data_IF_692993846430
#
_entry.id   IF_692993846430
#
_cell.length_a   1.000
_cell.length_b   1.000
_cell.length_c   1.000
_cell.angle_alpha   90.00
_cell.angle_beta   90.00
_cell.angle_gamma   90.00
#
_symmetry.space_group_name_H-M   'P 1'
#
loop_
_entity.id
_entity.type
_entity.pdbx_description
1 polymer ?
#
# COMPACT_ATOMS: atom_id res chain seq x y z
N UNK A 1 26.14 1.13 -8.03
CA UNK A 1 25.03 -0.05 -7.99
C UNK A 1 23.87 0.66 -7.24
N UNK A 2 22.66 0.52 -8.04
CA UNK A 2 21.26 1.40 -7.79
C UNK A 2 20.73 1.08 -6.35
N UNK A 3 20.25 2.21 -6.00
CA UNK A 3 19.44 2.07 -4.73
C UNK A 3 18.30 1.65 -4.82
N UNK A 4 17.60 1.02 -4.15
CA UNK A 4 16.13 0.21 -3.73
C UNK A 4 15.09 1.93 -4.46
N UNK A 5 15.35 2.54 -3.71
CA UNK A 5 14.55 4.40 -4.64
C UNK A 5 14.83 3.95 -6.10
N UNK A 6 15.98 4.26 -6.47
CA UNK A 6 16.31 3.99 -7.66
C UNK A 6 15.52 3.25 -8.55
N UNK A 7 15.48 1.76 -8.22
CA UNK A 7 14.85 0.35 -8.59
C UNK A 7 13.43 0.68 -8.72
N UNK A 8 13.02 1.00 -7.77
CA UNK A 8 11.69 1.28 -7.36
C UNK A 8 11.37 2.56 -8.67
N UNK A 9 11.63 3.21 -8.90
CA UNK A 9 10.86 4.35 -9.97
C UNK A 9 11.93 3.81 -11.10
N UNK A 10 12.76 3.42 -11.92
CA UNK A 10 12.88 2.40 -12.66
C UNK A 10 11.83 1.43 -13.11
N UNK A 11 10.78 0.94 -12.26
CA UNK A 11 10.19 0.06 -12.55
C UNK A 11 8.45 0.87 -12.77
N UNK A 12 8.67 2.32 -12.34
CA UNK A 12 7.40 3.21 -12.82
C UNK A 12 6.52 3.16 -11.31
N UNK A 13 7.07 3.20 -10.16
CA UNK A 13 6.75 3.77 -9.28
C UNK A 13 6.75 5.26 -9.32
N UNK A 14 5.97 5.82 -8.64
CA UNK A 14 6.13 7.56 -8.53
C UNK A 14 7.13 8.05 -7.35
N UNK A 15 6.98 7.25 -6.07
CA UNK A 15 7.54 7.26 -5.30
C UNK A 15 8.14 6.57 -4.25
N UNK A 16 9.25 6.21 -3.71
CA UNK A 16 9.31 5.24 -2.59
C UNK A 16 10.31 5.66 -1.84
N UNK A 17 9.64 5.39 -0.32
CA UNK A 17 10.01 5.56 0.41
C UNK A 17 10.92 4.36 1.73
N UNK A 18 11.85 4.31 2.40
CA UNK A 18 12.13 3.20 3.82
C UNK A 18 11.76 3.15 5.05
N UNK A 19 11.17 2.94 5.66
CA UNK A 19 11.09 3.23 7.06
C UNK A 19 11.83 2.09 7.87
N UNK A 20 12.04 2.00 8.91
CA UNK A 20 12.28 1.19 10.17
C UNK A 20 11.16 0.42 10.56
N UNK A 21 11.09 -0.83 10.51
CA UNK A 21 10.13 -1.45 10.63
C UNK A 21 10.17 -1.42 12.43
N UNK A 22 9.25 -0.96 13.01
CA UNK A 22 9.08 -0.58 14.03
C UNK A 22 7.53 -0.69 14.38
N UNK A 23 7.09 -0.78 15.68
CA UNK A 23 5.63 -0.68 16.35
C UNK A 23 5.06 0.94 15.77
N UNK A 24 3.60 1.57 15.19
CA UNK A 24 3.48 2.64 15.13
C UNK A 24 2.51 3.06 16.63
N UNK A 25 3.38 3.22 17.34
CA UNK A 25 2.66 3.64 18.69
C UNK A 25 1.67 4.60 18.76
N UNK A 26 2.32 5.71 18.10
CA UNK A 26 1.01 6.83 17.97
C UNK A 26 -0.25 6.42 17.34
N UNK A 27 -0.39 6.11 16.16
CA UNK A 27 -1.19 5.36 15.54
C UNK A 27 -2.08 4.17 15.73
N UNK A 28 -1.17 3.40 16.51
CA UNK A 28 -2.46 2.44 17.29
C UNK A 28 -3.38 2.43 18.11
N UNK A 29 -2.90 3.72 18.85
CA UNK A 29 -4.24 5.16 19.47
C UNK A 29 -4.91 5.67 19.22
N UNK A 30 -4.55 6.18 18.24
CA UNK A 30 -6.06 6.16 17.45
C UNK A 30 -6.68 5.34 16.54
N UNK A 31 -6.01 4.23 15.87
CA UNK A 31 -6.87 2.95 15.30
C UNK A 31 -7.26 2.33 16.36
N UNK A 32 -7.26 2.04 17.53
CA UNK A 32 -7.90 1.39 18.34
C UNK A 32 -9.06 2.10 19.20
N UNK A 33 -8.72 3.71 18.72
CA UNK A 33 -9.76 4.32 19.47
C UNK A 33 -11.18 4.65 18.32
N UNK A 34 -10.89 4.32 16.82
CA UNK A 34 -11.93 4.45 15.65
C UNK A 34 -12.15 3.22 15.71
N UNK A 35 -11.66 1.70 16.04
CA UNK A 35 -12.30 0.87 16.52
C UNK A 35 -13.38 0.62 17.95
N UNK A 36 -13.04 1.28 18.39
CA UNK A 36 -13.50 1.15 20.13
C UNK A 36 -14.98 1.56 19.93
N UNK A 37 -14.93 2.88 18.97
CA UNK A 37 -16.10 3.57 18.77
C UNK A 37 -17.15 3.10 17.64
N UNK A 38 -16.71 1.67 16.98
CA UNK A 38 -17.62 0.98 15.79
C UNK A 38 -17.56 2.00 15.28
N UNK A 39 -16.18 3.18 14.30
CA UNK A 39 -16.41 3.92 13.31
C UNK A 39 -15.91 2.87 12.33
N UNK A 40 -15.75 1.15 11.94
CA UNK A 40 -15.44 0.59 11.24
C UNK A 40 -16.78 0.40 10.59
N UNK A 41 -17.64 0.49 10.92
CA UNK A 41 -19.00 -0.50 10.48
C UNK A 41 -18.83 -2.03 10.75
N UNK A 42 -19.56 -2.39 9.28
CA UNK A 42 -19.42 -3.60 9.38
C UNK A 42 -17.80 -4.56 8.52
N UNK A 43 -16.68 -3.64 8.46
CA UNK A 43 -15.34 -3.67 8.23
C UNK A 43 -14.60 -4.93 9.35
N UNK A 44 -15.11 -5.54 9.69
CA UNK A 44 -14.34 -6.83 10.61
C UNK A 44 -13.08 -6.92 10.50
N UNK A 45 -12.51 -6.49 9.27
CA UNK A 45 -11.36 -7.29 8.75
C UNK A 45 -9.98 -6.34 9.93
N UNK A 46 -11.07 -4.89 9.57
CA UNK A 46 -10.19 -3.80 10.91
C UNK A 46 -9.76 -4.41 12.21
N UNK A 47 -10.67 -5.15 12.83
CA UNK A 47 -10.01 -5.25 14.26
C UNK A 47 -9.39 -6.96 14.26
N UNK A 48 -9.16 -7.60 13.34
CA UNK A 48 -9.60 -9.27 13.50
C UNK A 48 -7.38 -9.00 13.28
N UNK A 49 -7.05 -8.30 12.85
CA UNK A 49 -5.51 -7.69 12.73
C UNK A 49 -4.86 -6.68 12.78
N UNK A 50 -5.56 -6.00 14.21
CA UNK A 50 -5.21 -5.15 14.69
C UNK A 50 -3.54 -5.09 15.22
N UNK A 51 -3.23 -5.98 15.52
CA UNK A 51 -1.51 -6.48 15.93
C UNK A 51 -0.56 -5.96 14.54
N UNK A 52 -0.88 -6.63 13.53
CA UNK A 52 -0.43 -6.64 12.41
C UNK A 52 -0.29 -5.42 11.83
N UNK A 53 -1.40 -4.77 11.72
CA UNK A 53 -1.24 -3.52 11.35
C UNK A 53 -0.85 -2.51 11.98
N UNK A 54 -0.59 -2.24 13.27
CA UNK A 54 0.05 -1.64 14.36
C UNK A 54 1.84 -1.98 14.21
N UNK A 55 2.13 -3.24 13.76
CA UNK A 55 3.65 -3.88 14.08
C UNK A 55 4.07 -4.60 12.74
N UNK A 56 4.72 -4.20 11.75
CA UNK A 56 5.03 -4.89 10.23
C UNK A 56 6.23 -6.36 10.80
N UNK A 57 6.46 -6.37 11.84
CA UNK A 57 7.44 -7.13 12.50
C UNK A 57 6.17 -8.54 13.36
N UNK A 58 4.99 -8.26 13.15
CA UNK A 58 3.94 -9.23 13.91
C UNK A 58 3.97 -9.95 12.14
N UNK A 59 3.60 -9.55 11.30
CA UNK A 59 3.63 -9.74 9.87
C UNK A 59 4.43 -10.54 9.29
N UNK A 60 5.93 -10.18 9.30
CA UNK A 60 7.39 -11.08 8.74
C UNK A 60 7.87 -10.99 10.11
N UNK A 61 8.16 -11.79 10.54
CA UNK A 61 9.21 -12.73 11.59
C UNK A 61 10.69 -12.10 10.89
N UNK A 62 11.50 -10.85 11.80
CA UNK A 62 12.70 -10.80 11.54
C UNK A 62 12.97 -9.56 10.60
N UNK A 63 11.36 -8.52 10.20
CA UNK A 63 11.52 -7.40 9.75
C UNK A 63 12.26 -6.84 10.13
N UNK A 64 13.31 -5.84 9.83
CA UNK A 64 14.02 -4.60 9.89
C UNK A 64 13.75 -3.49 9.19
N UNK A 65 12.85 -3.14 8.00
CA UNK A 65 12.79 -2.61 7.20
C UNK A 65 11.11 -2.51 6.22
N UNK A 66 10.33 -1.64 6.13
CA UNK A 66 9.54 -1.57 5.19
C UNK A 66 9.53 -0.91 3.93
N UNK A 67 9.57 -1.18 2.92
CA UNK A 67 9.84 -0.29 1.99
C UNK A 67 8.32 -0.24 1.26
N UNK A 68 8.26 1.58 1.14
CA UNK A 68 6.55 1.35 1.20
C UNK A 68 7.00 2.67 -0.96
N UNK A 69 5.52 2.00 -0.99
CA UNK A 69 5.84 2.81 -2.38
C UNK A 69 4.36 3.07 -3.38
N UNK A 70 4.68 4.04 -4.05
CA UNK A 70 3.52 4.61 -4.49
C UNK A 70 3.09 5.02 -6.14
N UNK A 71 1.99 4.58 -6.40
CA UNK A 71 1.76 4.58 -7.64
C UNK A 71 0.69 5.24 -7.92
N UNK A 72 0.50 6.45 -8.81
CA UNK A 72 -0.57 7.22 -9.32
C UNK A 72 -1.45 6.58 -10.30
N UNK A 73 -2.69 6.47 -9.97
CA UNK A 73 -4.02 5.60 -11.18
C UNK A 73 -4.79 6.74 -11.84
N UNK A 74 -4.43 8.08 -11.69
CA UNK A 74 -5.54 8.90 -12.30
C UNK A 74 -5.23 8.54 -14.00
N UNK A 75 -6.55 8.52 -14.37
CA UNK A 75 -6.28 8.15 -15.94
C UNK A 75 -6.09 8.83 -16.82
N UNK A 76 -6.31 10.44 -16.41
CA UNK A 76 -6.76 11.53 -17.55
C UNK A 76 -7.30 11.89 -18.20
N UNK A 77 -8.34 10.85 -17.93
CA UNK A 77 -9.44 10.83 -19.18
C UNK A 77 -10.67 11.31 -17.98
N UNK A 78 -11.84 11.98 -18.67
CA UNK A 78 -13.02 12.20 -17.71
C UNK A 78 -14.42 11.45 -18.25
N UNK A 79 -15.13 10.65 -17.33
CA UNK A 79 -16.40 10.03 -17.81
C UNK A 79 -17.73 11.15 -18.19
N UNK A 80 -17.89 10.29 -19.17
CA UNK A 80 -19.45 11.07 -19.81
C UNK A 80 -20.32 11.78 -18.87
N UNK A 81 -20.64 12.97 -18.76
CA UNK A 81 -21.14 13.63 -17.56
C UNK A 81 -22.81 13.34 -17.61
N UNK A 82 -23.28 12.24 -18.74
CA UNK A 82 -24.54 12.03 -18.70
C UNK A 82 -24.85 10.52 -18.39
N UNK A 83 -23.33 9.74 -18.16
CA UNK A 83 -23.35 8.14 -17.63
C UNK A 83 -23.07 8.16 -15.48
N UNK A 84 -23.76 7.15 -15.09
CA UNK A 84 -23.29 7.30 -14.42
C UNK A 84 -22.08 7.38 -13.77
N UNK A 85 -21.69 7.94 -13.01
CA UNK A 85 -20.36 8.11 -11.89
C UNK A 85 -19.79 7.12 -10.94
N UNK A 86 -18.51 6.34 -11.51
CA UNK A 86 -17.78 5.25 -10.85
C UNK A 86 -16.19 6.13 -10.73
N UNK A 87 -15.97 5.49 -9.62
CA UNK A 87 -14.58 5.71 -9.13
C UNK A 87 -13.26 5.77 -10.10
N UNK A 88 -12.28 6.67 -10.07
CA UNK A 88 -11.56 6.76 -10.93
C UNK A 88 -10.42 5.37 -11.06
N UNK A 89 -10.51 4.72 -9.84
CA UNK A 89 -9.76 3.81 -10.13
C UNK A 89 -10.08 2.60 -10.95
N UNK A 90 -11.55 2.78 -11.21
CA UNK A 90 -12.20 1.80 -11.68
C UNK A 90 -11.97 1.80 -13.38
N UNK A 91 -11.42 3.01 -13.72
CA UNK A 91 -11.26 3.23 -15.19
C UNK A 91 -10.16 2.24 -16.43
N UNK A 92 -9.32 1.27 -15.07
CA UNK A 92 -8.16 0.43 -16.10
C UNK A 92 -8.86 -0.70 -16.47
N UNK A 93 -8.47 -1.09 -17.95
CA UNK A 93 -9.12 -2.42 -17.96
C UNK A 93 -8.16 -3.31 -17.32
N UNK A 94 -7.52 -3.50 -16.35
CA UNK A 94 -6.77 -4.29 -15.39
C UNK A 94 -7.18 -3.94 -14.26
N UNK A 95 -7.53 -4.59 -12.90
CA UNK A 95 -8.00 -4.69 -12.02
C UNK A 95 -5.97 -3.88 -11.35
N UNK A 96 -6.05 -2.78 -10.53
CA UNK A 96 -4.37 -2.33 -9.94
C UNK A 96 -4.13 -3.00 -9.19
N UNK A 97 -5.12 -3.95 -8.28
CA UNK A 97 -4.41 -5.23 -7.50
C UNK A 97 -3.33 -5.98 -7.92
N UNK A 98 -3.47 -6.71 -9.40
CA UNK A 98 -2.86 -7.24 -10.46
C UNK A 98 -1.92 -6.49 -10.67
N UNK A 99 -1.90 -5.22 -11.17
CA UNK A 99 -0.43 -3.97 -11.63
C UNK A 99 0.43 -4.22 -10.57
N UNK A 100 -0.04 -3.52 -9.36
CA UNK A 100 0.75 -3.44 -8.16
C UNK A 100 1.44 -4.57 -7.55
N UNK A 101 0.60 -5.93 -7.91
CA UNK A 101 1.16 -7.02 -7.50
C UNK A 101 2.46 -7.43 -8.17
N UNK A 102 1.91 -7.14 -9.48
CA UNK A 102 3.09 -7.32 -10.65
C UNK A 102 4.56 -6.60 -10.28
N UNK A 103 4.77 -5.18 -9.99
CA UNK A 103 5.56 -4.60 -10.08
C UNK A 103 6.10 -4.71 -8.89
N UNK A 104 5.26 -5.16 -7.40
CA UNK A 104 6.23 -5.24 -6.08
C UNK A 104 6.91 -6.39 -6.39
N UNK A 105 6.56 -7.55 -7.36
CA UNK A 105 7.39 -8.58 -7.36
C UNK A 105 8.77 -8.33 -8.23
N UNK A 106 8.54 -7.41 -9.57
CA UNK A 106 9.45 -7.27 -9.93
C UNK A 106 10.55 -6.40 -8.79
N UNK A 107 10.32 -5.53 -8.29
CA UNK A 107 10.88 -4.59 -7.18
C UNK A 107 11.62 -5.62 -6.64
N UNK A 108 11.03 -6.95 -5.58
CA UNK A 108 11.47 -7.77 -4.80
C UNK A 108 12.88 -8.39 -5.63
N UNK A 109 12.59 -8.95 -6.74
CA UNK A 109 13.43 -9.89 -7.83
C UNK A 109 15.28 -9.09 -8.14
N UNK A 110 14.54 -7.73 -8.37
CA UNK A 110 15.41 -6.76 -8.91
C UNK A 110 16.64 -6.12 -7.49
N UNK A 111 15.74 -6.26 -6.44
CA UNK A 111 16.35 -6.03 -5.03
C UNK A 111 17.56 -7.38 -4.73
N UNK A 112 16.43 -8.54 -4.27
CA UNK A 112 17.43 -9.79 -4.56
C UNK A 112 18.64 -10.30 -5.26
N UNK A 113 18.58 -9.34 -6.39
CA UNK A 113 19.79 -9.75 -7.61
C UNK A 113 20.94 -8.73 -7.49
N UNK A 114 20.87 -7.53 -6.08
CA UNK A 114 21.80 -6.37 -5.77
C UNK A 114 22.82 -6.96 -4.71
#
# INVERSE_FOLDING_TARGET
MPTIKQIALSIGFDACGIARAEALTEDSVFLRHWIDKGMHGEMLYMERNFEKRIDPRELVSGCKSVVVVLMNYFPGQNQNPSAPHIAKYAYSAIDYHFVLKSKLNELEQKICAV
#
